data_IF_009645969184
#
_entry.id   IF_009645969184
#
_cell.length_a   1.000
_cell.length_b   1.000
_cell.length_c   1.000
_cell.angle_alpha   90.00
_cell.angle_beta   90.00
_cell.angle_gamma   90.00
#
_symmetry.space_group_name_H-M   'P 1'
#
loop_
_entity.id
_entity.type
_entity.pdbx_description
1 polymer ?
#
# COMPACT_ATOMS: atom_id res chain seq x y z
N UNK A 1 -82.31 6.44 15.79
CA UNK A 1 -81.66 5.29 15.96
C UNK A 1 -80.83 5.17 14.66
N UNK A 2 -79.71 5.01 14.91
CA UNK A 2 -78.54 4.37 15.40
C UNK A 2 -78.61 3.36 15.12
N UNK A 3 -76.92 2.53 14.03
CA UNK A 3 -76.91 1.60 14.51
C UNK A 3 -76.57 0.86 12.88
N UNK A 4 -75.73 1.02 12.18
CA UNK A 4 -75.43 0.09 10.51
C UNK A 4 -74.29 0.71 10.35
N UNK A 5 -73.48 1.14 11.26
CA UNK A 5 -71.90 1.52 10.92
C UNK A 5 -70.58 1.57 11.79
N UNK A 6 -70.89 0.57 12.65
CA UNK A 6 -70.31 -0.39 13.60
C UNK A 6 -69.64 -1.38 13.32
N UNK A 7 -70.12 -2.28 12.21
CA UNK A 7 -69.41 -3.84 11.79
C UNK A 7 -68.46 -3.85 11.16
N UNK A 8 -68.08 -2.97 10.80
CA UNK A 8 -67.45 -2.93 9.69
C UNK A 8 -65.60 -2.23 10.24
N UNK A 9 -65.32 -1.74 10.84
CA UNK A 9 -64.45 -1.07 11.84
C UNK A 9 -63.82 -2.88 12.83
N UNK A 10 -64.51 -3.13 13.29
CA UNK A 10 -64.12 -4.48 13.83
C UNK A 10 -63.49 -5.33 13.25
N UNK A 11 -63.98 -5.86 12.03
CA UNK A 11 -63.21 -6.61 10.94
C UNK A 11 -61.99 -6.67 9.64
N UNK A 12 -61.71 -5.33 10.47
CA UNK A 12 -60.73 -4.52 9.67
C UNK A 12 -59.93 -4.82 10.37
N UNK A 13 -60.28 -4.31 11.75
CA UNK A 13 -59.15 -4.22 13.11
C UNK A 13 -58.60 -5.71 13.46
N UNK A 14 -59.33 -6.42 13.42
CA UNK A 14 -59.07 -7.85 13.91
C UNK A 14 -58.09 -8.70 12.31
N UNK A 15 -58.59 -8.15 11.45
CA UNK A 15 -57.56 -8.81 9.70
C UNK A 15 -56.20 -7.93 10.11
N UNK A 16 -55.73 -6.73 10.27
CA UNK A 16 -54.68 -6.19 10.59
C UNK A 16 -54.17 -6.17 11.88
N UNK A 17 -54.52 -7.07 13.02
CA UNK A 17 -53.98 -7.94 14.31
C UNK A 17 -54.11 -9.24 14.01
N UNK A 18 -54.15 -9.84 12.95
CA UNK A 18 -53.84 -11.19 12.77
C UNK A 18 -53.22 -11.54 11.91
N UNK A 19 -52.71 -10.71 10.64
CA UNK A 19 -51.65 -10.31 9.88
C UNK A 19 -50.12 -10.16 10.31
N UNK A 20 -50.25 -9.25 11.13
CA UNK A 20 -49.30 -8.78 12.08
C UNK A 20 -48.56 -10.17 13.24
N UNK A 21 -49.47 -11.42 13.49
CA UNK A 21 -48.85 -12.29 14.49
C UNK A 21 -48.51 -13.82 13.53
N UNK A 22 -48.49 -13.16 11.93
CA UNK A 22 -48.32 -14.58 10.97
C UNK A 22 -46.82 -14.61 10.30
N UNK A 23 -45.17 -13.80 11.06
CA UNK A 23 -44.30 -13.54 11.00
C UNK A 23 -43.15 -14.08 11.93
N UNK A 24 -43.66 -15.08 12.87
CA UNK A 24 -42.37 -15.07 14.10
C UNK A 24 -41.19 -16.17 13.24
N UNK A 25 -40.60 -15.74 12.45
CA UNK A 25 -38.79 -16.49 12.26
C UNK A 25 -38.60 -15.47 11.30
N UNK A 26 -37.86 -14.28 11.33
CA UNK A 26 -36.21 -14.94 11.76
C UNK A 26 -35.92 -13.41 13.12
N UNK A 27 -35.71 -13.90 14.22
CA UNK A 27 -34.54 -13.12 14.84
C UNK A 27 -33.58 -12.74 14.04
N UNK A 28 -33.43 -11.90 13.96
CA UNK A 28 -32.03 -11.00 13.33
C UNK A 28 -31.64 -11.33 14.44
N UNK A 29 -30.32 -12.15 14.04
CA UNK A 29 -28.82 -12.26 14.92
C UNK A 29 -28.47 -10.66 14.94
N UNK A 30 -28.26 -10.27 16.16
CA UNK A 30 -27.13 -9.25 16.39
C UNK A 30 -26.64 -8.99 14.79
N UNK A 31 -26.12 -7.84 14.50
CA UNK A 31 -25.47 -7.52 13.17
C UNK A 31 -24.23 -7.92 13.79
N UNK A 32 -23.94 -8.77 12.70
CA UNK A 32 -22.53 -10.04 12.77
C UNK A 32 -21.44 -8.86 12.03
N UNK A 33 -21.00 -7.67 12.46
CA UNK A 33 -19.52 -6.68 12.10
C UNK A 33 -18.93 -7.75 12.24
N UNK A 34 -18.79 -8.59 11.36
CA UNK A 34 -17.18 -8.89 10.60
C UNK A 34 -17.69 -10.52 10.58
N UNK A 35 -17.01 -10.71 9.11
CA UNK A 35 -17.19 -11.62 7.99
C UNK A 35 -15.92 -12.07 7.71
N UNK A 36 -15.87 -13.88 7.51
CA UNK A 36 -14.43 -14.51 7.40
C UNK A 36 -14.52 -15.31 5.90
N UNK A 37 -13.50 -14.78 5.16
CA UNK A 37 -13.78 -15.32 3.54
C UNK A 37 -12.57 -16.44 3.05
N UNK A 38 -13.10 -17.48 2.52
CA UNK A 38 -12.10 -18.87 1.44
C UNK A 38 -10.99 -17.87 0.56
N UNK A 39 -11.43 -17.11 -0.02
CA UNK A 39 -11.10 -16.54 -1.51
C UNK A 39 -10.80 -15.46 -1.53
N UNK A 40 -9.75 -14.83 -1.97
CA UNK A 40 -9.57 -13.28 -2.58
C UNK A 40 -9.40 -13.74 -3.89
N UNK A 41 -9.72 -12.92 -4.93
CA UNK A 41 -9.84 -12.67 -6.22
C UNK A 41 -8.64 -11.39 -6.53
N UNK A 42 -7.51 -11.65 -7.10
CA UNK A 42 -7.00 -10.47 -7.49
C UNK A 42 -7.49 -9.71 -8.40
N UNK A 43 -8.49 -8.81 -8.85
CA UNK A 43 -8.71 -8.30 -9.47
C UNK A 43 -8.60 -6.92 -9.13
N UNK A 44 -7.82 -6.05 -9.83
CA UNK A 44 -7.95 -4.67 -9.74
C UNK A 44 -7.20 -3.91 -8.14
N UNK A 45 -6.65 -3.41 -8.28
CA UNK A 45 -6.12 -2.34 -6.56
C UNK A 45 -7.24 -2.90 -5.57
N UNK A 46 -8.03 -3.69 -5.15
CA UNK A 46 -9.14 -3.69 -4.11
C UNK A 46 -10.01 -5.18 -4.30
N UNK A 47 -9.03 -6.38 -4.36
CA UNK A 47 -9.39 -7.85 -3.99
C UNK A 47 -11.01 -8.08 -3.16
N UNK A 48 -11.86 -8.83 -4.11
CA UNK A 48 -12.79 -9.03 -3.69
C UNK A 48 -12.67 -10.00 -3.10
N UNK A 49 -13.62 -10.56 -1.91
CA UNK A 49 -14.21 -11.68 -1.45
C UNK A 49 -15.07 -12.83 -2.02
N UNK A 50 -14.79 -13.55 -2.35
CA UNK A 50 -15.87 -14.79 -2.67
C UNK A 50 -15.89 -16.27 -1.56
N UNK A 51 -16.60 -16.74 -1.50
CA UNK A 51 -16.94 -18.09 -0.40
C UNK A 51 -16.80 -17.63 1.04
N UNK A 52 -18.03 -16.97 1.27
CA UNK A 52 -17.84 -16.76 2.93
C UNK A 52 -17.90 -18.16 3.67
N UNK A 53 -16.90 -18.22 4.76
CA UNK A 53 -17.26 -19.33 5.19
C UNK A 53 -18.13 -19.58 6.66
N UNK A 54 -19.35 -20.38 6.30
CA UNK A 54 -20.44 -20.55 7.34
C UNK A 54 -20.05 -20.87 9.10
N UNK A 55 -19.70 -19.81 9.71
CA UNK A 55 -19.43 -19.78 10.85
C UNK A 55 -20.41 -19.82 11.67
N UNK A 56 -20.56 -21.22 12.76
CA UNK A 56 -21.21 -21.82 13.84
C UNK A 56 -21.84 -20.94 14.73
N UNK A 57 -23.28 -20.74 14.94
CA UNK A 57 -23.62 -19.59 15.66
C UNK A 57 -23.09 -19.00 17.44
N UNK A 58 -22.23 -20.03 17.54
CA UNK A 58 -21.04 -20.17 18.94
C UNK A 58 -20.27 -19.40 18.61
N UNK A 59 -19.69 -19.52 17.26
CA UNK A 59 -18.27 -18.19 17.23
C UNK A 59 -18.55 -17.27 16.18
N UNK A 60 -18.26 -16.16 16.81
CA UNK A 60 -17.87 -14.75 16.75
C UNK A 60 -16.13 -14.77 16.64
N UNK A 61 -16.37 -14.71 15.07
CA UNK A 61 -15.12 -13.89 14.53
C UNK A 61 -15.20 -12.57 14.51
N UNK A 62 -13.86 -12.19 15.52
CA UNK A 62 -13.87 -10.44 16.15
C UNK A 62 -12.83 -9.83 15.29
N UNK A 63 -11.35 -10.65 14.44
CA UNK A 63 -10.63 -10.14 14.00
C UNK A 63 -10.07 -11.24 13.02
N UNK A 64 -9.12 -10.91 12.15
CA UNK A 64 -8.10 -11.58 11.49
C UNK A 64 -7.33 -12.85 11.68
N UNK A 65 -7.01 -13.29 12.99
CA UNK A 65 -6.22 -14.04 13.71
C UNK A 65 -7.13 -15.19 13.94
N UNK A 66 -8.81 -15.31 14.22
CA UNK A 66 -9.77 -15.86 14.70
C UNK A 66 -10.20 -16.34 12.90
N UNK A 67 -10.24 -15.36 12.11
CA UNK A 67 -10.85 -15.91 10.53
C UNK A 67 -9.73 -17.26 9.95
N UNK A 68 -8.33 -16.84 10.18
CA UNK A 68 -7.30 -17.88 9.90
C UNK A 68 -7.86 -19.06 10.50
N UNK A 69 -7.41 -19.17 11.97
CA UNK A 69 -7.87 -20.61 12.59
C UNK A 69 -9.12 -21.17 12.10
N UNK A 70 -10.02 -20.50 11.07
CA UNK A 70 -11.09 -21.19 10.84
C UNK A 70 -11.01 -21.78 9.13
N UNK A 71 -9.78 -20.98 8.93
CA UNK A 71 -9.40 -21.69 6.96
C UNK A 71 -9.70 -20.28 6.22
N UNK A 72 -9.95 -18.98 6.51
CA UNK A 72 -10.30 -18.40 5.51
C UNK A 72 -8.77 -17.08 5.59
N UNK A 73 -9.02 -16.79 4.52
CA UNK A 73 -7.25 -16.11 3.79
C UNK A 73 -8.56 -14.35 3.69
N UNK A 74 -9.20 -13.97 3.69
CA UNK A 74 -9.82 -12.66 3.56
C UNK A 74 -10.86 -12.35 4.65
N UNK A 75 -11.02 -11.54 5.46
CA UNK A 75 -11.30 -10.79 6.60
C UNK A 75 -12.03 -9.28 6.13
N UNK A 76 -13.36 -8.29 6.58
CA UNK A 76 -14.31 -7.13 6.55
C UNK A 76 -15.21 -7.57 7.67
N UNK A 77 -14.63 -6.00 8.53
CA UNK A 77 -15.87 -5.39 9.21
C UNK A 77 -16.69 -5.10 9.05
N UNK A 78 -17.32 -5.34 7.62
CA UNK A 78 -18.40 -4.25 6.99
C UNK A 78 -19.26 -5.85 6.42
N UNK A 79 -21.32 -5.56 6.93
CA UNK A 79 -21.61 -6.48 6.50
C UNK A 79 -22.20 -7.27 5.11
N UNK A 80 -21.36 -5.77 4.16
CA UNK A 80 -21.54 -6.05 2.51
C UNK A 80 -20.38 -6.33 1.49
N UNK A 81 -19.15 -7.01 2.92
CA UNK A 81 -18.08 -7.55 1.28
C UNK A 81 -17.37 -6.80 0.49
N UNK A 82 -17.60 -5.45 0.33
CA UNK A 82 -17.13 -4.47 -0.39
C UNK A 82 -15.84 -4.49 -0.44
N UNK A 83 -15.20 -4.75 0.50
CA UNK A 83 -13.48 -4.29 0.89
C UNK A 83 -13.16 -5.96 1.64
N UNK A 84 -12.26 -6.24 1.29
CA UNK A 84 -11.20 -7.59 2.18
C UNK A 84 -10.15 -7.26 2.22
N UNK A 85 -9.49 -7.10 3.65
CA UNK A 85 -8.17 -7.27 3.99
C UNK A 85 -7.18 -8.22 4.24
N UNK A 86 -6.38 -8.44 4.06
CA UNK A 86 -5.89 -9.86 4.70
C UNK A 86 -5.61 -10.19 5.80
N UNK A 87 -6.37 -11.66 6.13
CA UNK A 87 -6.78 -12.00 7.17
C UNK A 87 -5.34 -12.76 7.86
N UNK A 88 -4.71 -13.73 6.84
CA UNK A 88 -3.67 -14.36 7.63
C UNK A 88 -2.24 -13.75 6.54
N UNK A 89 -2.34 -12.41 7.30
CA UNK A 89 -0.94 -12.01 7.00
C UNK A 89 0.10 -13.13 7.47
N UNK A 90 1.08 -13.59 7.04
CA UNK A 90 2.16 -14.36 7.80
C UNK A 90 2.68 -12.90 8.95
N UNK A 91 2.79 -13.81 10.27
CA UNK A 91 3.45 -13.18 11.33
C UNK A 91 5.36 -13.16 10.76
N UNK A 92 5.76 -11.62 10.77
CA UNK A 92 7.12 -11.96 10.83
C UNK A 92 7.42 -12.85 11.84
N UNK A 93 8.61 -13.29 11.59
CA UNK A 93 9.36 -14.18 12.44
C UNK A 93 10.03 -14.32 13.41
N UNK A 94 8.92 -14.48 14.86
CA UNK A 94 9.67 -14.48 16.70
C UNK A 94 10.80 -15.32 16.04
N UNK A 95 11.82 -14.67 16.86
CA UNK A 95 13.11 -15.43 17.05
C UNK A 95 12.84 -16.24 18.39
N UNK A 96 13.05 -17.62 18.49
CA UNK A 96 13.00 -18.30 19.17
C UNK A 96 13.61 -18.08 20.82
N UNK A 97 12.45 -17.83 21.61
CA UNK A 97 13.20 -17.97 22.81
C UNK A 97 13.41 -19.24 23.45
N UNK A 98 14.51 -19.23 24.44
CA UNK A 98 14.94 -20.00 24.97
C UNK A 98 14.37 -21.00 26.34
N UNK A 99 14.23 -22.63 25.64
CA UNK A 99 12.76 -22.98 26.53
C UNK A 99 13.95 -23.45 27.60
N UNK A 100 13.00 -22.69 29.12
CA UNK A 100 14.04 -22.87 30.76
C UNK A 100 13.21 -24.67 30.65
N UNK A 101 14.05 -25.27 30.84
CA UNK A 101 13.95 -26.67 31.75
C UNK A 101 14.81 -27.20 32.30
N UNK A 102 14.87 -27.19 33.43
CA UNK A 102 16.12 -28.03 34.40
C UNK A 102 15.87 -29.39 34.57
N UNK A 103 17.25 -29.87 34.36
CA UNK A 103 17.42 -31.68 34.98
C UNK A 103 18.42 -31.51 36.51
N UNK A 104 18.01 -30.89 37.44
CA UNK A 104 18.94 -31.25 38.36
C UNK A 104 18.66 -33.47 38.24
N UNK A 105 20.22 -33.43 38.70
CA UNK A 105 20.01 -35.31 38.76
C UNK A 105 20.17 -35.96 38.12
N UNK A 106 21.21 -36.06 37.67
CA UNK A 106 22.06 -37.92 37.20
C UNK A 106 22.84 -38.12 37.53
N UNK A 107 23.72 -38.99 38.20
CA UNK A 107 25.04 -39.23 38.78
C UNK A 107 25.95 -38.75 39.73
N UNK A 108 26.28 -38.30 40.97
CA UNK A 108 26.65 -39.50 42.02
C UNK A 108 27.43 -40.94 41.26
N UNK A 109 28.23 -40.95 41.07
CA UNK A 109 29.06 -41.91 41.71
C UNK A 109 30.69 -41.85 41.02
N UNK A 110 31.72 -41.77 42.05
CA UNK A 110 32.91 -42.20 41.65
C UNK A 110 33.83 -40.81 42.27
N UNK A 111 33.86 -41.04 43.40
CA UNK A 111 35.35 -40.45 44.23
C UNK A 111 35.60 -42.00 44.50
N UNK A 112 37.23 -42.81 44.71
CA UNK A 112 37.94 -42.27 45.53
C UNK A 112 39.22 -41.49 45.90
N UNK A 113 40.32 -41.39 46.16
CA UNK A 113 41.53 -41.59 46.37
C UNK A 113 42.83 -40.20 45.84
N UNK A 114 42.63 -39.34 46.25
CA UNK A 114 44.36 -38.82 46.84
C UNK A 114 43.86 -36.99 47.03
N UNK A 115 43.68 -36.70 48.36
CA UNK A 115 45.37 -36.78 48.93
C UNK A 115 45.89 -35.73 49.33
N UNK A 116 45.69 -35.40 51.02
CA UNK A 116 45.85 -34.30 51.50
C UNK A 116 45.63 -32.71 51.11
N UNK A 117 45.01 -31.99 51.81
CA UNK A 117 44.57 -30.65 52.54
C UNK A 117 46.32 -29.83 51.77
N UNK A 118 46.38 -29.26 50.56
CA UNK A 118 46.98 -28.58 51.02
C UNK A 118 46.41 -26.61 50.44
N UNK A 119 45.91 -26.14 51.36
CA UNK A 119 45.17 -24.61 51.22
C UNK A 119 45.72 -24.05 50.47
N UNK A 120 45.35 -23.88 48.94
CA UNK A 120 45.40 -22.79 48.17
C UNK A 120 45.11 -21.72 48.38
N UNK A 121 45.76 -20.98 49.22
CA UNK A 121 45.61 -19.19 49.55
C UNK A 121 44.37 -19.10 48.57
N UNK A 122 43.25 -17.84 48.90
CA UNK A 122 42.84 -17.63 48.25
C UNK A 122 42.83 -15.80 48.45
N UNK A 123 44.56 -16.11 47.42
CA UNK A 123 44.80 -14.62 47.08
C UNK A 123 45.94 -14.42 46.10
N UNK A 124 45.32 -15.58 44.54
CA UNK A 124 46.01 -14.86 43.60
C UNK A 124 45.72 -15.50 42.47
N UNK A 125 44.38 -15.49 42.57
CA UNK A 125 43.64 -15.19 40.73
C UNK A 125 43.58 -13.81 40.53
N UNK A 126 45.33 -14.03 39.93
CA UNK A 126 45.68 -12.67 38.99
C UNK A 126 44.20 -12.66 37.92
N UNK A 127 43.78 -11.43 37.52
CA UNK A 127 43.35 -10.91 36.31
C UNK A 127 44.23 -11.56 35.09
N UNK A 128 44.79 -13.19 34.91
CA UNK A 128 45.50 -13.22 34.05
C UNK A 128 44.99 -14.14 33.40
N UNK A 129 43.87 -14.41 32.89
CA UNK A 129 43.92 -14.97 31.14
C UNK A 129 42.40 -14.23 30.70
N UNK A 130 42.51 -12.91 30.18
CA UNK A 130 41.71 -11.97 29.49
C UNK A 130 41.89 -12.58 28.13
N UNK A 131 41.42 -13.67 27.29
CA UNK A 131 42.14 -13.89 26.28
C UNK A 131 41.05 -14.04 24.96
N UNK A 132 41.31 -12.96 23.95
CA UNK A 132 40.52 -13.28 22.50
C UNK A 132 40.71 -14.34 21.81
N UNK A 133 39.42 -15.12 21.66
CA UNK A 133 39.84 -16.25 20.90
C UNK A 133 41.18 -16.31 19.16
N UNK A 134 41.16 -16.36 19.07
CA UNK A 134 41.42 -16.69 17.44
C UNK A 134 40.64 -16.28 16.60
N UNK A 135 40.59 -15.45 14.96
CA UNK A 135 39.74 -15.03 14.53
C UNK A 135 39.23 -15.86 13.71
N UNK A 136 37.77 -15.97 13.22
CA UNK A 136 37.44 -16.58 12.55
C UNK A 136 38.03 -16.25 11.20
N UNK A 137 37.51 -17.25 10.27
CA UNK A 137 37.61 -17.06 8.90
C UNK A 137 36.45 -15.83 8.18
N UNK A 138 37.40 -15.37 7.40
CA UNK A 138 36.94 -14.17 6.44
C UNK A 138 35.23 -14.59 6.16
N UNK A 139 34.21 -13.85 6.33
CA UNK A 139 33.07 -13.98 5.23
C UNK A 139 33.40 -14.04 3.93
N UNK A 140 32.06 -14.23 2.76
CA UNK A 140 32.74 -13.86 1.66
C UNK A 140 32.14 -12.45 1.51
N UNK A 141 32.14 -12.03 0.21
CA UNK A 141 32.39 -10.48 0.12
C UNK A 141 30.91 -10.10 -0.13
N UNK A 142 29.99 -9.19 0.75
CA UNK A 142 28.96 -8.69 0.65
C UNK A 142 28.32 -8.43 -0.70
N UNK A 143 29.08 -7.86 -1.65
CA UNK A 143 28.86 -7.77 -2.71
C UNK A 143 29.00 -8.74 -3.95
N UNK A 144 28.47 -8.95 -5.01
CA UNK A 144 28.61 -10.01 -6.18
C UNK A 144 29.49 -9.15 -7.38
N UNK A 145 28.99 -7.81 -7.29
CA UNK A 145 29.86 -6.79 -8.26
C UNK A 145 30.27 -5.86 -7.59
N UNK A 146 31.32 -4.84 -7.79
CA UNK A 146 31.86 -4.05 -7.19
C UNK A 146 32.44 -3.92 -6.19
N UNK A 147 32.18 -2.93 -5.22
CA UNK A 147 33.14 -2.69 -3.90
C UNK A 147 32.35 -3.28 -2.90
N UNK A 148 32.53 -4.28 -2.17
CA UNK A 148 31.72 -4.97 -1.09
C UNK A 148 32.41 -4.82 0.34
N UNK A 149 31.62 -5.28 1.35
CA UNK A 149 32.39 -6.11 2.60
C UNK A 149 33.25 -7.04 3.14
N UNK A 150 33.82 -7.45 3.36
CA UNK A 150 33.83 -8.82 4.19
C UNK A 150 34.06 -8.55 5.57
N UNK A 151 33.32 -9.64 6.58
CA UNK A 151 33.55 -9.63 7.73
C UNK A 151 34.25 -10.78 8.68
N UNK A 152 34.82 -10.67 9.77
CA UNK A 152 35.51 -12.20 10.76
C UNK A 152 35.01 -11.74 12.12
N UNK A 153 34.50 -12.36 12.96
CA UNK A 153 35.03 -12.50 13.69
C UNK A 153 35.43 -13.21 15.15
N UNK A 154 35.74 -12.46 16.55
CA UNK A 154 36.18 -13.11 17.42
C UNK A 154 35.31 -12.89 18.77
N UNK A 155 35.23 -13.94 19.69
CA UNK A 155 34.86 -13.82 20.84
C UNK A 155 36.23 -14.06 21.86
N UNK A 156 35.55 -13.07 23.00
CA UNK A 156 36.46 -13.16 24.33
C UNK A 156 35.96 -14.34 25.36
N UNK A 157 37.20 -14.99 25.57
CA UNK A 157 36.99 -15.89 26.82
C UNK A 157 37.37 -15.65 28.37
N UNK A 158 37.24 -15.48 29.44
CA UNK A 158 36.03 -16.62 29.74
C UNK A 158 34.55 -16.01 29.16
N UNK A 159 33.48 -16.03 28.73
CA UNK A 159 32.34 -15.30 28.18
C UNK A 159 31.90 -14.72 29.73
N UNK A 160 31.45 -13.24 29.28
CA UNK A 160 31.61 -12.30 30.22
C UNK A 160 32.87 -11.79 31.01
N UNK A 161 34.17 -12.05 30.99
CA UNK A 161 35.30 -10.94 31.22
C UNK A 161 35.47 -9.72 30.31
N UNK A 162 34.76 -9.85 29.46
CA UNK A 162 35.42 -8.24 28.46
C UNK A 162 33.50 -7.63 28.60
N UNK A 163 33.87 -6.27 28.40
CA UNK A 163 32.67 -5.26 28.26
C UNK A 163 31.40 -5.59 27.40
N UNK A 164 32.65 -6.23 25.84
CA UNK A 164 32.47 -6.91 24.71
C UNK A 164 32.44 -8.14 24.33
N UNK A 165 31.37 -8.87 23.92
CA UNK A 165 31.30 -10.14 24.11
C UNK A 165 32.50 -10.94 22.88
N UNK A 166 32.01 -10.01 21.86
CA UNK A 166 32.25 -10.30 20.46
C UNK A 166 32.91 -9.14 19.98
N UNK A 167 34.08 -9.25 18.90
CA UNK A 167 34.67 -8.42 18.07
C UNK A 167 34.17 -8.62 16.78
N UNK A 168 33.65 -7.74 16.15
CA UNK A 168 33.95 -8.20 14.73
C UNK A 168 34.76 -6.91 14.06
N UNK A 169 35.68 -7.51 13.09
CA UNK A 169 36.36 -7.30 12.02
C UNK A 169 35.43 -6.63 10.74
N UNK A 170 35.33 -5.14 9.91
CA UNK A 170 35.02 -5.16 8.50
C UNK A 170 36.11 -4.72 7.59
N UNK A 171 36.59 -5.23 6.26
CA UNK A 171 37.48 -4.84 5.40
C UNK A 171 36.76 -4.15 4.10
N UNK A 172 37.03 -3.66 3.32
CA UNK A 172 36.59 -3.97 1.69
C UNK A 172 37.26 -4.92 1.22
N UNK A 173 36.42 -5.52 0.31
CA UNK A 173 36.36 -5.93 -1.07
C UNK A 173 36.45 -5.94 -1.86
N UNK A 174 36.76 -6.19 -3.66
CA UNK A 174 36.49 -5.54 -4.52
C UNK A 174 36.49 -7.47 -5.30
N UNK A 175 35.32 -7.20 -6.26
CA UNK A 175 34.93 -9.03 -6.90
C UNK A 175 35.41 -8.86 -8.40
N UNK A 176 36.15 -7.79 -8.66
CA UNK A 176 36.99 -7.61 -9.99
C UNK A 176 35.63 -7.44 -11.09
N UNK A 177 34.33 -7.77 -11.24
CA UNK A 177 32.85 -7.24 -11.49
C UNK A 177 32.75 -6.59 -11.48
N UNK A 178 32.39 -5.22 -12.70
CA UNK A 178 31.63 -4.48 -12.83
C UNK A 178 30.56 -3.99 -12.52
N UNK A 179 29.85 -3.30 -11.80
CA UNK A 179 28.74 -3.27 -11.60
C UNK A 179 27.66 -2.51 -12.87
N UNK A 180 27.03 -3.65 -13.81
CA UNK A 180 26.80 -2.52 -14.63
C UNK A 180 25.08 -1.69 -13.94
N UNK A 181 25.08 -0.60 -14.66
CA UNK A 181 23.98 0.37 -14.38
C UNK A 181 22.97 0.12 -14.91
N UNK A 182 21.68 -0.51 -14.28
CA UNK A 182 20.47 -1.18 -14.12
C UNK A 182 19.78 0.00 -15.75
N UNK A 183 19.47 -0.90 -16.72
CA UNK A 183 18.74 -0.27 -18.06
C UNK A 183 17.82 0.99 -18.14
N UNK A 184 18.48 2.28 -18.70
CA UNK A 184 16.97 3.26 -18.74
C UNK A 184 15.85 2.67 -18.86
N UNK A 185 14.66 2.97 -18.18
CA UNK A 185 13.04 2.92 -18.44
C UNK A 185 12.85 4.32 -18.67
N UNK A 186 12.14 4.43 -19.93
CA UNK A 186 11.48 5.15 -20.70
C UNK A 186 9.94 5.73 -19.69
N UNK A 187 9.49 6.30 -19.12
CA UNK A 187 8.16 6.47 -19.03
C UNK A 187 7.39 6.88 -20.08
N UNK A 188 6.61 5.87 -20.02
CA UNK A 188 5.19 5.75 -20.94
C UNK A 188 3.46 6.05 -20.62
N UNK A 189 2.88 7.17 -21.19
CA UNK A 189 1.58 7.10 -20.98
C UNK A 189 0.57 6.19 -20.60
N UNK A 190 -0.25 5.67 -19.62
CA UNK A 190 -1.36 5.25 -19.99
C UNK A 190 -2.25 5.62 -20.94
N UNK A 191 -3.76 4.24 -21.08
CA UNK A 191 -4.48 5.16 -21.50
C UNK A 191 -5.06 6.76 -20.83
N UNK A 192 -6.00 7.37 -21.83
CA UNK A 192 -7.02 7.91 -21.21
C UNK A 192 -7.80 7.54 -20.36
N UNK A 193 -7.83 8.17 -19.19
CA UNK A 193 -9.35 7.53 -18.27
C UNK A 193 -10.43 8.01 -18.97
N UNK A 194 -11.70 7.72 -18.75
CA UNK A 194 -12.95 7.99 -19.10
C UNK A 194 -13.07 9.43 -18.98
N UNK A 195 -13.92 10.10 -19.57
CA UNK A 195 -14.65 11.42 -19.68
C UNK A 195 -15.26 11.88 -18.27
N UNK A 196 -14.76 12.32 -17.73
CA UNK A 196 -15.66 12.95 -16.66
C UNK A 196 -17.00 13.30 -16.84
N UNK A 197 -17.78 13.41 -15.66
CA UNK A 197 -19.22 14.10 -16.15
C UNK A 197 -18.96 15.64 -16.18
N UNK A 198 -20.43 16.21 -16.82
CA UNK A 198 -19.87 17.45 -17.33
C UNK A 198 -20.35 18.37 -15.75
N UNK A 199 -19.27 19.33 -15.69
CA UNK A 199 -19.30 20.54 -15.24
C UNK A 199 -20.56 21.89 -15.30
N UNK A 200 -21.40 21.16 -14.84
CA UNK A 200 -22.97 21.93 -14.91
C UNK A 200 -23.57 23.33 -14.82
N UNK A 201 -22.07 24.19 -14.49
CA UNK A 201 -21.96 25.32 -13.91
C UNK A 201 -22.81 26.64 -14.84
N UNK A 202 -22.56 25.89 -16.29
CA UNK A 202 -23.28 26.59 -17.56
C UNK A 202 -23.22 25.60 -18.74
N UNK A 203 -24.81 25.26 -18.77
CA UNK A 203 -24.75 24.34 -20.03
C UNK A 203 -24.27 24.16 -21.00
N UNK A 204 -23.65 25.26 -21.57
CA UNK A 204 -23.36 25.69 -22.81
C UNK A 204 -21.91 25.77 -22.84
N UNK A 205 -21.01 26.24 -21.86
CA UNK A 205 -19.62 26.34 -21.25
C UNK A 205 -19.41 24.83 -20.71
N UNK A 206 -20.11 23.78 -20.18
CA UNK A 206 -19.74 23.34 -19.71
C UNK A 206 -18.82 22.07 -20.42
N UNK A 207 -17.91 21.51 -19.99
CA UNK A 207 -16.68 20.45 -20.63
C UNK A 207 -16.65 19.46 -19.44
N UNK A 208 -16.16 18.81 -20.16
CA UNK A 208 -15.51 17.26 -18.96
C UNK A 208 -14.06 16.78 -19.57
N UNK A 209 -13.32 16.13 -18.39
CA UNK A 209 -12.28 16.17 -18.20
C UNK A 209 -11.59 14.70 -18.65
N UNK A 210 -10.61 14.53 -19.29
CA UNK A 210 -9.75 13.22 -19.40
C UNK A 210 -8.09 12.85 -19.24
N UNK A 211 -7.72 12.23 -17.90
CA UNK A 211 -6.59 12.27 -17.27
C UNK A 211 -5.59 11.15 -17.82
N UNK A 212 -4.71 11.17 -17.74
CA UNK A 212 -3.72 10.12 -18.08
C UNK A 212 -2.30 10.09 -16.91
N UNK A 213 -1.90 9.27 -16.93
CA UNK A 213 -0.73 8.99 -15.68
C UNK A 213 0.31 8.78 -16.72
N UNK A 214 1.87 8.79 -16.20
CA UNK A 214 3.22 8.37 -16.91
C UNK A 214 3.54 7.53 -16.15
N UNK A 215 3.07 6.26 -15.97
CA UNK A 215 3.08 4.76 -15.28
C UNK A 215 2.90 3.74 -16.10
N UNK A 216 2.93 3.55 -17.03
CA UNK A 216 2.82 2.38 -17.81
C UNK A 216 4.35 2.01 -18.80
N UNK A 217 5.03 2.24 -18.32
CA UNK A 217 6.13 1.94 -17.15
C UNK A 217 5.99 3.46 -16.64
N UNK A 218 6.72 3.47 -15.35
CA UNK A 218 6.93 4.88 -14.77
C UNK A 218 8.20 4.68 -15.60
N UNK A 219 9.56 6.05 -15.27
CA UNK A 219 10.47 6.26 -16.04
C UNK A 219 11.58 5.93 -14.61
N UNK A 220 12.31 4.97 -14.99
CA UNK A 220 13.57 4.65 -14.17
C UNK A 220 14.84 4.37 -14.34
N UNK A 221 16.12 4.48 -13.59
CA UNK A 221 17.31 4.62 -13.74
C UNK A 221 17.59 5.21 -15.36
N UNK A 222 17.15 6.42 -14.75
CA UNK A 222 17.54 7.86 -15.73
C UNK A 222 17.20 8.10 -17.27
N UNK A 223 15.78 7.29 -17.07
CA UNK A 223 14.73 7.34 -18.34
C UNK A 223 14.22 8.56 -18.57
N UNK A 224 13.67 9.08 -19.46
CA UNK A 224 13.21 10.20 -20.17
C UNK A 224 11.27 10.04 -19.37
N UNK A 225 11.11 11.36 -19.20
CA UNK A 225 9.66 11.20 -18.43
C UNK A 225 8.63 11.26 -19.69
N UNK A 226 7.51 11.44 -19.76
CA UNK A 226 6.51 11.33 -20.81
C UNK A 226 6.51 12.76 -21.29
N UNK A 227 6.16 12.23 -22.52
CA UNK A 227 6.13 13.77 -23.38
C UNK A 227 4.78 14.36 -23.95
N UNK A 228 4.20 15.59 -23.43
CA UNK A 228 2.91 15.59 -23.38
C UNK A 228 1.89 15.70 -22.53
N UNK A 229 0.24 16.58 -22.60
CA UNK A 229 -0.35 16.81 -21.72
C UNK A 229 -0.54 15.40 -20.76
N UNK A 230 -0.91 15.83 -19.56
CA UNK A 230 -1.75 14.80 -18.70
C UNK A 230 -2.85 14.31 -18.74
N UNK A 231 -3.53 15.24 -18.86
CA UNK A 231 -5.48 16.12 -19.01
C UNK A 231 -5.89 16.97 -20.36
N UNK A 232 -6.61 16.71 -20.59
CA UNK A 232 -7.22 16.90 -21.83
C UNK A 232 -8.63 17.82 -21.48
N UNK A 233 -9.16 18.58 -22.29
CA UNK A 233 -10.85 18.75 -21.94
C UNK A 233 -11.84 18.54 -23.69
N UNK A 234 -12.54 18.73 -23.24
CA UNK A 234 -13.55 18.56 -24.95
C UNK A 234 -15.14 19.32 -23.84
N UNK A 235 -15.96 20.07 -25.12
CA UNK A 235 -17.06 20.52 -24.32
C UNK A 235 -17.95 19.34 -24.06
N UNK A 236 -18.97 19.63 -23.12
CA UNK A 236 -20.49 18.89 -23.73
C UNK A 236 -21.17 18.74 -24.67
N UNK A 237 -21.91 17.81 -25.05
CA UNK A 237 -22.77 17.91 -25.98
C UNK A 237 -24.35 18.25 -25.54
N UNK A 238 -24.95 19.35 -24.74
CA UNK A 238 -25.92 19.02 -24.34
C UNK A 238 -26.78 19.85 -24.69
N UNK A 239 -28.32 18.76 -25.09
CA UNK A 239 -29.20 19.56 -26.07
C UNK A 239 -30.12 20.62 -25.96
N UNK A 240 -29.87 21.17 -24.91
CA UNK A 240 -30.39 22.50 -24.16
C UNK A 240 -29.31 23.55 -25.02
N UNK A 241 -28.51 23.72 -25.35
CA UNK A 241 -27.64 24.55 -26.07
C UNK A 241 -27.42 24.45 -27.67
N UNK A 242 -28.93 25.29 -28.49
CA UNK A 242 -29.36 25.88 -29.21
C UNK A 242 -28.30 26.62 -29.38
N UNK A 243 -27.63 26.82 -30.47
CA UNK A 243 -26.55 28.05 -30.64
C UNK A 243 -27.13 29.28 -31.02
N UNK A 244 -27.63 30.23 -30.73
CA UNK A 244 -28.34 31.68 -30.79
C UNK A 244 -27.09 32.57 -31.09
N UNK A 245 -25.66 32.07 -31.05
CA UNK A 245 -24.97 33.20 -30.90
C UNK A 245 -23.70 32.28 -32.21
N UNK A 246 -22.73 33.23 -32.37
CA UNK A 246 -21.49 32.45 -33.30
C UNK A 246 -20.46 32.54 -31.89
N UNK A 247 -19.22 32.20 -32.28
CA UNK A 247 -18.01 32.57 -31.88
C UNK A 247 -17.34 33.15 -32.46
N UNK A 248 -16.29 34.08 -32.08
CA UNK A 248 -15.71 35.29 -32.97
C UNK A 248 -14.60 34.09 -32.93
N UNK A 249 -13.35 34.84 -34.38
CA UNK A 249 -12.39 33.91 -33.95
C UNK A 249 -11.83 34.05 -33.57
N UNK A 250 -10.78 32.64 -32.66
CA UNK A 250 -9.99 32.68 -31.82
C UNK A 250 -8.81 34.04 -31.87
N UNK A 251 -8.37 34.14 -30.80
CA UNK A 251 -6.98 35.48 -30.37
C UNK A 251 -6.30 34.08 -31.39
N UNK A 252 -5.05 35.01 -30.69
CA UNK A 252 -3.49 34.76 -30.99
C UNK A 252 -3.03 33.59 -29.68
N UNK A 253 -2.44 32.96 -29.66
CA UNK A 253 -2.10 31.95 -28.57
C UNK A 253 -1.15 32.98 -27.73
N UNK A 254 -1.42 32.92 -26.53
CA UNK A 254 -0.53 33.69 -25.32
C UNK A 254 1.24 33.14 -25.78
N UNK A 255 1.88 34.08 -25.32
CA UNK A 255 3.72 33.56 -25.18
C UNK A 255 3.43 32.27 -24.31
N UNK A 256 4.42 31.27 -24.34
CA UNK A 256 4.64 30.27 -23.52
C UNK A 256 4.87 30.59 -21.70
N UNK A 257 4.21 30.09 -20.89
CA UNK A 257 4.21 30.50 -19.42
C UNK A 257 5.26 29.83 -18.87
N UNK A 258 6.47 28.99 -19.79
CA UNK A 258 8.15 29.16 -19.09
C UNK A 258 8.67 29.63 -19.06
N UNK A 259 9.73 30.19 -17.73
CA UNK A 259 10.60 30.96 -17.65
C UNK A 259 11.98 31.32 -18.61
N UNK A 260 12.27 29.60 -18.30
CA UNK A 260 13.61 29.27 -18.36
C UNK A 260 13.44 28.37 -19.84
N UNK A 261 14.63 28.49 -20.56
CA UNK A 261 14.91 27.68 -21.65
C UNK A 261 14.59 26.32 -21.64
N UNK A 262 14.31 25.48 -22.56
CA UNK A 262 13.83 23.76 -22.05
C UNK A 262 13.31 23.55 -21.40
N UNK A 263 12.37 24.57 -20.01
CA UNK A 263 11.53 24.41 -19.65
C UNK A 263 10.26 24.02 -20.01
N UNK A 264 9.02 23.63 -19.86
CA UNK A 264 7.77 23.19 -20.26
C UNK A 264 6.89 24.37 -19.82
N UNK A 265 5.72 24.97 -20.27
CA UNK A 265 4.21 26.06 -20.05
C UNK A 265 3.47 25.64 -20.57
N UNK A 266 2.59 26.69 -20.14
CA UNK A 266 1.27 26.24 -21.31
C UNK A 266 1.37 27.73 -22.02
N UNK A 267 0.34 27.36 -22.62
CA UNK A 267 0.20 28.91 -23.53
C UNK A 267 -1.77 28.86 -23.22
N UNK A 268 -2.06 29.91 -24.07
CA UNK A 268 -3.75 30.04 -23.90
C UNK A 268 -4.21 30.76 -24.93
N UNK A 269 -5.38 30.68 -25.37
CA UNK A 269 -5.82 31.79 -26.47
C UNK A 269 -7.49 31.60 -25.94
N UNK A 270 -8.05 32.60 -26.48
CA UNK A 270 -9.06 32.99 -25.96
C UNK A 270 -10.67 33.57 -27.47
N UNK A 271 -11.42 33.27 -26.99
CA UNK A 271 -12.27 33.79 -28.25
C UNK A 271 -13.56 34.55 -27.36
N UNK A 272 -14.59 35.36 -28.29
CA UNK A 272 -15.79 36.04 -27.29
C UNK A 272 -17.06 35.42 -28.32
N UNK A 273 -18.12 35.48 -27.21
CA UNK A 273 -19.81 34.56 -27.66
C UNK A 273 -20.31 36.15 -28.60
N UNK A 274 -20.31 36.00 -30.01
CA UNK A 274 -21.24 37.17 -30.68
C UNK A 274 -22.70 36.57 -30.42
N UNK A 275 -23.44 36.53 -29.31
CA UNK A 275 -25.05 36.63 -29.56
C UNK A 275 -25.42 35.87 -28.39
N UNK A 276 -26.72 35.84 -27.91
CA UNK A 276 -27.08 35.17 -26.43
C UNK A 276 -26.50 33.76 -25.62
N UNK A 277 -26.32 32.99 -26.75
CA UNK A 277 -25.09 31.75 -26.11
C UNK A 277 -24.48 31.03 -27.56
N UNK A 278 -23.22 30.51 -27.05
CA UNK A 278 -22.80 29.73 -27.93
C UNK A 278 -22.26 28.71 -27.15
N UNK A 279 -21.96 27.62 -27.70
CA UNK A 279 -21.67 26.21 -27.51
C UNK A 279 -20.14 25.72 -27.70
N UNK A 280 -19.72 25.44 -26.49
CA UNK A 280 -18.22 25.06 -26.27
C UNK A 280 -17.29 26.10 -25.36
N UNK A 281 -15.97 26.06 -25.38
CA UNK A 281 -14.84 26.46 -24.49
C UNK A 281 -14.49 28.02 -25.01
N UNK A 282 -14.51 28.98 -24.00
CA UNK A 282 -14.14 30.67 -24.16
C UNK A 282 -12.58 30.88 -24.24
N UNK A 283 -12.11 29.64 -23.70
CA UNK A 283 -10.86 29.17 -23.33
C UNK A 283 -10.18 28.40 -23.65
N UNK A 284 -8.84 28.04 -24.83
CA UNK A 284 -8.24 26.75 -24.71
C UNK A 284 -7.04 27.16 -24.69
N UNK A 285 -6.08 26.09 -24.42
CA UNK A 285 -5.03 26.01 -23.92
C UNK A 285 -4.25 24.99 -23.77
N UNK A 286 -2.76 24.96 -24.35
CA UNK A 286 -2.15 23.75 -24.69
C UNK A 286 -0.76 23.62 -24.30
N UNK A 287 0.37 22.33 -24.01
CA UNK A 287 1.32 22.60 -23.67
C UNK A 287 2.69 23.47 -24.66
N UNK A 288 3.17 24.16 -24.07
CA UNK A 288 4.54 24.73 -24.82
C UNK A 288 5.46 24.21 -24.64
N UNK A 289 6.90 24.13 -25.22
CA UNK A 289 8.15 24.02 -24.43
C UNK A 289 9.30 24.98 -24.79
N UNK A 290 9.47 25.72 -24.28
CA UNK A 290 10.99 27.14 -24.90
C UNK A 290 12.36 26.07 -25.75
N UNK A 291 12.80 26.96 -26.92
CA UNK A 291 14.04 25.90 -27.17
C UNK A 291 15.09 26.01 -25.74
N UNK A 292 15.81 24.78 -26.18
CA UNK A 292 16.85 24.74 -25.40
C UNK A 292 17.58 25.58 -25.08
N UNK A 293 18.61 26.13 -24.12
CA UNK A 293 19.67 27.20 -24.34
C UNK A 293 20.62 26.41 -25.23
N UNK A 294 21.02 27.37 -25.88
CA UNK A 294 21.84 27.49 -26.33
C UNK A 294 23.35 27.35 -25.55
N UNK A 295 24.40 26.53 -25.47
CA UNK A 295 25.35 26.36 -24.64
C UNK A 295 26.85 27.67 -25.71
N UNK A 296 25.95 28.12 -26.03
CA UNK A 296 27.00 28.98 -26.85
C UNK A 296 26.68 30.53 -27.11
N UNK A 297 27.51 31.58 -26.53
CA UNK A 297 27.30 32.81 -26.47
C UNK A 297 28.36 33.45 -25.01
N UNK A 298 29.61 33.24 -25.40
CA UNK A 298 30.40 33.95 -24.50
C UNK A 298 30.58 34.93 -23.20
#
# INVERSE_FOLDING_TARGET
>A
MASLATTSLLSMTLCILLLAMATTSVLSAPDRNAHCFRQRLPIGRRGKCTDEILVPANVTVLDPKECCRLGGSGWSEKSNGKRCLDACLEPEPELPRPIGGGVDSIMESLEPILGSMERVDVQQLSNDNLTWSEWGSWSNCSALCGAGNITRRRTCLPENACNETIEEETIQCDTNVTCLAPRPVHGRWTGWSEWSECDLVDPCNSFQTSTRTCTDPPPSNGGRPCRGPSTRTRPCNLPRCAAIGGWSAWSEWSACSATSCGERGITSRTRVCDGDSCVGLFLDWEFCTLPACSVLGY
#
